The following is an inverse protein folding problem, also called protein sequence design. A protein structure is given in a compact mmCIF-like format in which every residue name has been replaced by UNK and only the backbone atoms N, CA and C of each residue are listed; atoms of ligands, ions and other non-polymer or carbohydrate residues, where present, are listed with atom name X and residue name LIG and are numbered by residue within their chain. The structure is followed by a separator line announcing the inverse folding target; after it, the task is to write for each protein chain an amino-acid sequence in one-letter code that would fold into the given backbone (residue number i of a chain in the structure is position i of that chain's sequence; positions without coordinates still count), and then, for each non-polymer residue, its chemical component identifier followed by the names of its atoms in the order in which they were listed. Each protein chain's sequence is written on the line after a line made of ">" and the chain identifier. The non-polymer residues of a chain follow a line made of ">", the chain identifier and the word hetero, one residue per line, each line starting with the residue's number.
data_IF_970460936468
#
_entry.id   IF_970460936468
#
_cell.length_a   1.000
_cell.length_b   1.000
_cell.length_c   1.000
_cell.angle_alpha   90.00
_cell.angle_beta   90.00
_cell.angle_gamma   90.00
#
_symmetry.space_group_name_H-M   'P 1'
#
loop_
_entity.id
_entity.type
_entity.pdbx_description
1 polymer ?
#
# COMPACT_ATOMS: atom_id res chain seq x y z
N UNK A 1 -19.87 -27.73 39.96
CA UNK A 1 -19.21 -28.74 38.96
C UNK A 1 -19.53 -27.96 37.07
N UNK A 2 -20.31 -27.68 36.73
CA UNK A 2 -20.86 -27.11 35.53
C UNK A 2 -20.54 -25.67 35.45
N UNK A 3 -20.04 -24.68 36.47
CA UNK A 3 -19.58 -23.28 36.18
C UNK A 3 -18.33 -23.61 36.08
N UNK A 4 -17.28 -23.91 36.70
CA UNK A 4 -15.90 -24.27 36.52
C UNK A 4 -15.72 -24.82 35.20
N UNK A 5 -16.49 -25.56 34.51
CA UNK A 5 -16.18 -25.94 32.83
C UNK A 5 -16.64 -25.09 31.99
N UNK A 6 -17.35 -24.05 32.05
CA UNK A 6 -17.80 -23.19 31.34
C UNK A 6 -16.48 -22.26 31.42
N UNK A 7 -15.68 -21.77 32.65
CA UNK A 7 -14.38 -21.08 32.41
C UNK A 7 -13.52 -21.27 31.51
N UNK A 8 -13.42 -23.16 32.11
CA UNK A 8 -12.22 -23.45 31.05
C UNK A 8 -12.93 -23.00 29.93
N UNK A 9 -13.25 -23.78 29.36
CA UNK A 9 -13.88 -23.36 27.83
C UNK A 9 -14.08 -22.32 27.18
N UNK A 10 -14.17 -21.10 27.98
CA UNK A 10 -14.37 -20.27 27.92
C UNK A 10 -12.81 -19.79 27.71
N UNK A 11 -11.92 -19.86 28.27
CA UNK A 11 -10.21 -19.60 28.30
C UNK A 11 -9.42 -20.38 27.63
N UNK A 12 -10.32 -21.70 27.26
CA UNK A 12 -9.79 -22.32 25.92
C UNK A 12 -10.00 -21.63 24.65
N UNK A 13 -11.42 -21.20 24.16
CA UNK A 13 -11.99 -20.78 23.19
C UNK A 13 -10.65 -19.07 22.83
N UNK A 14 -11.03 -18.50 24.16
CA UNK A 14 -10.20 -17.02 24.16
C UNK A 14 -8.82 -17.14 23.78
N UNK A 15 -8.15 -18.62 23.84
CA UNK A 15 -6.84 -19.09 23.77
C UNK A 15 -6.62 -19.62 22.28
N UNK A 16 -7.59 -20.37 21.79
CA UNK A 16 -7.38 -20.62 20.55
C UNK A 16 -7.98 -19.51 19.43
N UNK A 17 -8.69 -18.28 20.13
CA UNK A 17 -8.86 -17.18 19.64
C UNK A 17 -7.88 -16.01 19.42
N UNK A 18 -7.26 -16.30 20.02
CA UNK A 18 -5.67 -15.17 20.15
C UNK A 18 -4.74 -15.65 19.59
N UNK A 19 -4.36 -17.40 19.28
CA UNK A 19 -3.53 -17.70 18.76
C UNK A 19 -4.21 -18.14 17.32
N UNK A 20 -5.41 -17.86 16.50
CA UNK A 20 -5.48 -17.59 15.29
C UNK A 20 -5.31 -16.12 14.66
N UNK A 21 -5.25 -15.59 15.97
CA UNK A 21 -5.09 -13.79 15.50
C UNK A 21 -3.45 -13.79 15.18
N UNK A 22 -2.82 -14.89 16.46
CA UNK A 22 -1.27 -14.79 16.05
C UNK A 22 -1.01 -15.43 14.40
N UNK A 23 -1.70 -15.66 13.83
CA UNK A 23 -1.69 -16.31 12.43
C UNK A 23 -1.90 -15.90 11.56
N UNK A 24 -2.00 -14.41 11.09
CA UNK A 24 -2.37 -13.34 10.78
C UNK A 24 -1.93 -12.20 10.63
N UNK A 25 -0.96 -11.42 9.53
CA UNK A 25 -0.47 -10.39 9.67
C UNK A 25 -1.48 -9.19 8.86
N UNK A 26 -1.59 -8.22 9.77
CA UNK A 26 -2.32 -7.34 9.12
C UNK A 26 -1.56 -6.31 8.85
N UNK A 27 -1.91 -5.91 7.23
CA UNK A 27 -1.01 -4.70 6.47
C UNK A 27 -2.03 -3.57 5.85
N UNK A 28 -1.92 -2.07 6.52
CA UNK A 28 -2.45 -1.00 6.26
C UNK A 28 -1.73 -0.94 4.52
N UNK A 29 -2.44 -0.43 3.39
CA UNK A 29 -1.84 0.20 2.35
C UNK A 29 -2.08 1.43 2.20
N UNK A 30 -1.87 2.77 2.15
CA UNK A 30 -2.04 3.75 1.75
C UNK A 30 -1.29 4.29 0.41
N UNK A 31 -1.44 5.21 -0.02
CA UNK A 31 -1.21 5.31 -1.53
C UNK A 31 -1.39 6.94 -1.82
N UNK A 32 -0.65 7.68 -3.02
CA UNK A 32 -1.14 8.76 -3.41
C UNK A 32 -1.53 9.69 -2.86
N UNK A 33 -0.32 10.45 -1.67
CA UNK A 33 -0.89 11.34 -1.27
C UNK A 33 -0.72 12.95 -1.77
N UNK A 34 0.27 13.10 -2.77
CA UNK A 34 0.08 14.26 -3.11
C UNK A 34 0.38 15.58 -2.13
N UNK A 35 1.19 15.45 -1.42
CA UNK A 35 1.70 16.17 -0.01
C UNK A 35 2.13 17.33 -0.66
N UNK A 36 1.92 18.90 -0.94
CA UNK A 36 2.76 19.94 -1.19
C UNK A 36 3.49 20.36 0.52
N UNK A 37 4.67 21.16 0.12
CA UNK A 37 4.94 22.36 1.14
C UNK A 37 3.26 22.92 2.11
N UNK A 38 2.82 23.78 1.20
CA UNK A 38 1.48 24.07 1.83
C UNK A 38 0.69 23.39 2.08
N UNK A 39 0.55 22.71 3.19
CA UNK A 39 -0.88 22.54 3.87
C UNK A 39 -1.72 22.88 3.23
N UNK A 40 -2.53 24.41 2.77
CA UNK A 40 -3.50 24.86 2.26
C UNK A 40 -3.95 24.25 0.80
N UNK A 41 -2.72 23.74 0.18
CA UNK A 41 -2.87 23.25 -1.60
C UNK A 41 -3.80 22.57 -1.82
N UNK A 42 -4.31 22.79 -3.08
CA UNK A 42 -5.45 22.18 -3.55
C UNK A 42 -4.88 21.55 -5.16
N UNK A 43 -5.42 20.02 -5.53
CA UNK A 43 -4.76 19.46 -6.41
C UNK A 43 -6.62 18.80 -6.50
N UNK A 44 -6.89 19.21 -7.99
CA UNK A 44 -8.07 18.49 -8.43
C UNK A 44 -9.14 19.17 -7.30
N UNK A 45 -9.40 20.36 -6.67
CA UNK A 45 -10.27 20.78 -5.71
C UNK A 45 -10.16 20.59 -4.54
N UNK A 46 -8.90 19.59 -4.30
CA UNK A 46 -9.29 18.45 -3.01
C UNK A 46 -7.95 19.03 -2.63
N UNK A 47 -7.75 19.61 -0.87
CA UNK A 47 -7.18 19.90 -0.57
C UNK A 47 -6.37 18.17 0.22
N UNK A 48 -5.39 17.77 -0.39
CA UNK A 48 -4.63 16.86 -0.39
C UNK A 48 -4.12 16.85 1.09
N UNK A 49 -3.50 17.63 1.97
CA UNK A 49 -3.18 17.67 3.52
C UNK A 49 -4.42 17.00 4.04
N UNK A 50 -5.25 17.54 4.00
CA UNK A 50 -6.67 17.64 4.70
C UNK A 50 -7.35 16.47 4.27
N UNK A 51 -7.24 16.30 3.08
CA UNK A 51 -7.82 14.67 3.32
C UNK A 51 -7.31 13.53 3.17
N UNK A 52 -5.64 13.70 3.04
CA UNK A 52 -4.74 12.48 4.15
C UNK A 52 -4.92 12.22 5.24
N UNK A 53 -5.06 13.52 6.22
CA UNK A 53 -4.84 13.63 7.75
C UNK A 53 -6.59 12.66 8.04
N UNK A 54 -7.64 12.99 7.54
CA UNK A 54 -8.90 12.18 7.61
C UNK A 54 -8.64 10.67 7.23
N UNK A 55 -7.76 10.42 6.13
CA UNK A 55 -7.45 9.24 6.40
C UNK A 55 -6.77 8.64 7.38
N UNK A 56 -6.03 8.83 7.43
CA UNK A 56 -5.25 8.59 8.87
C UNK A 56 -5.65 8.55 10.26
N UNK A 57 -6.58 9.02 10.52
CA UNK A 57 -7.74 9.33 11.46
C UNK A 57 -8.13 8.75 11.61
N UNK A 58 -8.58 7.85 10.26
CA UNK A 58 -10.18 6.63 10.44
C UNK A 58 -8.94 5.57 10.93
N UNK A 59 -7.88 5.44 10.06
CA UNK A 59 -6.91 4.38 10.65
C UNK A 59 -6.81 4.13 11.80
N UNK A 60 -6.04 5.23 11.93
CA UNK A 60 -5.91 5.48 14.24
C UNK A 60 -7.00 4.92 14.34
N UNK A 61 -8.48 4.93 14.59
CA UNK A 61 -10.26 5.33 14.69
C UNK A 61 -10.39 3.37 14.29
N UNK A 62 -10.21 2.85 13.84
CA UNK A 62 -10.35 1.70 13.45
C UNK A 62 -9.43 0.63 14.09
N UNK A 63 -10.80 0.10 14.99
CA UNK A 63 -10.23 -1.15 15.96
C UNK A 63 -9.32 -2.30 15.45
N UNK A 64 -9.07 -2.50 13.98
CA UNK A 64 -8.44 -3.34 13.38
C UNK A 64 -7.18 -3.28 13.46
N UNK A 65 -6.61 -3.96 14.37
CA UNK A 65 -5.27 -3.98 14.96
C UNK A 65 -4.12 -4.29 13.88
N UNK A 66 -3.24 -3.62 13.02
CA UNK A 66 -1.96 -3.61 11.78
C UNK A 66 -1.02 -4.10 12.65
N UNK A 67 -0.14 -4.89 11.78
CA UNK A 67 1.10 -4.79 12.13
C UNK A 67 2.24 -3.77 11.64
N UNK A 68 1.85 -3.34 10.55
CA UNK A 68 2.82 -2.36 9.33
C UNK A 68 1.73 -1.63 8.65
N UNK A 69 2.48 -0.49 8.17
CA UNK A 69 1.55 0.30 7.38
C UNK A 69 3.18 0.34 6.19
N UNK A 70 2.19 0.05 5.14
CA UNK A 70 2.92 0.32 3.70
C UNK A 70 2.38 1.69 2.91
N UNK A 71 3.08 2.57 2.45
CA UNK A 71 2.72 3.89 1.67
C UNK A 71 3.63 3.66 0.46
N UNK A 72 2.88 3.46 -0.76
CA UNK A 72 2.78 2.37 -2.04
C UNK A 72 3.07 3.73 -2.99
N UNK A 73 3.83 4.73 -2.63
CA UNK A 73 4.31 6.21 -3.52
C UNK A 73 3.45 7.30 -3.50
N UNK A 74 3.95 7.85 -4.24
CA UNK A 74 3.44 9.61 -4.62
C UNK A 74 3.26 10.11 -3.33
N UNK A 75 4.00 9.68 -2.11
CA UNK A 75 4.02 10.59 -0.78
C UNK A 75 3.96 12.01 -1.19
N UNK A 76 4.97 12.82 -2.19
CA UNK A 76 4.98 13.84 -2.18
C UNK A 76 4.26 14.68 -3.48
N UNK A 77 3.53 15.71 -3.89
CA UNK A 77 3.81 15.92 -5.25
C UNK A 77 4.81 17.12 -6.19
N UNK A 78 5.33 17.85 -4.85
CA UNK A 78 6.22 19.02 -5.37
C UNK A 78 7.86 18.82 -5.00
N UNK A 79 8.11 17.53 -4.40
CA UNK A 79 9.42 16.91 -4.12
C UNK A 79 9.79 17.86 -3.05
N UNK A 80 9.05 18.93 -2.13
CA UNK A 80 9.71 19.83 -1.76
C UNK A 80 10.17 18.83 -0.42
N UNK A 81 11.37 19.36 0.52
CA UNK A 81 11.29 18.94 2.18
C UNK A 81 10.10 19.34 3.40
N UNK A 82 9.42 20.71 2.98
CA UNK A 82 8.31 20.48 3.93
C UNK A 82 6.84 19.53 3.43
N UNK A 83 7.31 19.02 2.44
CA UNK A 83 5.75 18.13 2.08
C UNK A 83 6.35 16.62 2.56
N UNK A 84 7.62 16.47 2.74
CA UNK A 84 8.03 14.99 3.45
C UNK A 84 7.82 15.44 4.65
N UNK A 85 7.91 16.68 5.61
CA UNK A 85 7.93 16.85 6.81
C UNK A 85 6.50 16.94 7.47
N UNK A 86 5.37 17.22 6.44
CA UNK A 86 4.11 17.06 6.29
C UNK A 86 3.44 15.56 6.32
N UNK A 87 4.13 14.92 5.79
CA UNK A 87 4.10 13.12 6.00
C UNK A 87 4.39 13.16 6.90
N UNK A 88 5.68 13.58 7.87
CA UNK A 88 6.23 12.66 9.06
C UNK A 88 5.00 13.39 10.17
N UNK A 89 4.61 14.23 10.06
CA UNK A 89 3.82 15.04 10.82
C UNK A 89 2.26 14.55 11.06
N UNK A 90 1.65 13.81 9.68
CA UNK A 90 0.52 12.80 9.54
C UNK A 90 0.93 11.20 10.08
N UNK A 91 1.88 10.91 10.48
CA UNK A 91 2.71 9.57 10.85
C UNK A 91 2.72 9.24 11.87
N UNK A 92 3.17 10.53 12.83
CA UNK A 92 3.52 10.57 14.41
C UNK A 92 3.14 9.90 15.37
N UNK A 93 1.67 9.75 15.01
CA UNK A 93 0.99 8.75 16.50
C UNK A 93 1.26 7.33 16.01
N UNK A 94 1.42 6.92 14.41
CA UNK A 94 1.89 5.35 14.49
C UNK A 94 3.06 4.76 14.85
N UNK A 95 2.71 3.54 16.07
CA UNK A 95 4.23 3.01 16.56
C UNK A 95 4.76 2.15 15.77
N UNK A 96 3.89 1.18 14.84
CA UNK A 96 4.34 0.29 13.98
C UNK A 96 5.59 0.70 12.81
N UNK A 97 5.83 -0.46 12.46
CA UNK A 97 6.78 -0.61 11.18
C UNK A 97 6.18 0.48 10.04
N UNK A 98 6.56 1.28 9.33
CA UNK A 98 6.12 2.05 8.20
C UNK A 98 6.94 2.22 6.87
N UNK A 99 6.34 1.87 5.87
CA UNK A 99 7.37 1.20 5.06
C UNK A 99 7.20 2.34 4.21
N UNK A 100 8.03 2.82 3.40
CA UNK A 100 7.57 3.89 2.85
C UNK A 100 8.36 3.69 1.17
N UNK A 101 8.01 3.75 -0.31
CA UNK A 101 7.89 3.37 -1.18
C UNK A 101 7.87 5.09 -2.23
N UNK A 102 8.40 5.03 -3.23
CA UNK A 102 8.56 6.13 -4.15
C UNK A 102 7.71 6.04 -5.34
N UNK A 103 7.02 7.10 -5.75
CA UNK A 103 6.45 6.84 -6.62
C UNK A 103 6.90 7.55 -7.72
N UNK A 104 6.34 8.44 -8.97
CA UNK A 104 6.76 9.24 -9.93
C UNK A 104 6.95 10.58 -9.88
N UNK A 105 6.42 10.94 -8.71
CA UNK A 105 5.89 12.31 -7.99
C UNK A 105 7.52 12.52 -6.77
N UNK A 106 7.91 11.10 -6.67
CA UNK A 106 8.54 11.58 -5.46
C UNK A 106 10.18 11.25 -5.72
N UNK A 107 10.91 12.21 -4.81
CA UNK A 107 12.24 12.34 -4.16
C UNK A 107 12.83 10.81 -3.76
N UNK A 108 13.22 9.66 -4.01
CA UNK A 108 13.87 8.71 -3.23
C UNK A 108 14.93 8.87 -2.52
N UNK A 109 15.54 10.13 -2.74
CA UNK A 109 16.75 10.15 -1.66
C UNK A 109 16.28 11.02 -0.30
N UNK A 110 15.02 12.18 -0.56
CA UNK A 110 14.56 12.61 0.38
C UNK A 110 13.24 11.26 1.13
N UNK A 111 12.95 10.68 0.32
CA UNK A 111 12.20 9.63 1.67
C UNK A 111 13.48 8.84 2.47
N UNK A 112 14.45 8.50 1.90
CA UNK A 112 15.38 7.55 2.39
C UNK A 112 15.77 8.65 3.64
N UNK A 113 16.32 10.06 3.58
CA UNK A 113 16.73 10.79 4.32
C UNK A 113 15.78 11.03 5.72
N UNK A 114 14.46 11.16 4.93
CA UNK A 114 13.47 11.03 6.12
C UNK A 114 13.94 9.26 7.45
N UNK A 115 13.68 8.31 6.65
CA UNK A 115 13.95 7.05 7.19
C UNK A 115 14.61 6.76 8.15
N UNK A 116 15.75 7.64 8.72
CA UNK A 116 16.63 7.50 9.42
C UNK A 116 15.91 7.58 11.04
N UNK A 117 14.60 7.71 11.09
CA UNK A 117 13.98 7.87 12.11
C UNK A 117 13.31 6.33 12.55
N UNK A 118 13.00 6.10 14.44
CA UNK A 118 12.89 4.73 14.84
C UNK A 118 11.86 3.88 14.14
N UNK A 119 10.48 3.61 13.22
CA UNK A 119 9.84 3.16 12.72
C UNK A 119 9.87 3.51 11.17
N UNK A 120 10.26 4.55 10.60
CA UNK A 120 9.97 4.52 9.20
C UNK A 120 11.44 4.25 8.44
N UNK A 121 10.75 3.43 7.59
CA UNK A 121 11.90 2.46 6.84
C UNK A 121 11.87 2.59 5.09
N UNK A 122 12.92 2.85 4.40
CA UNK A 122 12.72 2.77 2.90
C UNK A 122 13.46 1.07 2.88
N UNK A 123 13.46 -0.41 2.93
CA UNK A 123 14.01 -1.40 2.94
C UNK A 123 12.92 -1.92 1.65
N UNK A 124 13.55 -3.10 1.12
CA UNK A 124 12.85 -3.29 0.24
C UNK A 124 12.22 -4.11 0.12
N UNK A 125 12.76 -4.98 1.39
CA UNK A 125 12.06 -6.47 1.69
C UNK A 125 11.88 -7.00 3.39
N UNK A 126 10.87 -7.36 3.56
CA UNK A 126 10.57 -7.49 4.98
C UNK A 126 9.66 -9.05 5.29
N UNK A 127 10.77 -10.09 5.75
CA UNK A 127 10.01 -11.07 6.35
C UNK A 127 8.82 -11.38 7.72
N UNK A 128 7.74 -11.64 7.42
CA UNK A 128 7.18 -11.67 8.95
C UNK A 128 6.33 -13.48 8.24
N UNK A 129 6.58 -14.17 9.59
CA UNK A 129 5.91 -15.29 9.57
C UNK A 129 6.19 -15.62 8.33
N UNK A 130 5.08 -16.47 7.87
CA UNK A 130 5.58 -17.66 6.37
C UNK A 130 5.24 -16.47 5.31
N UNK A 131 5.58 -15.44 5.43
CA UNK A 131 5.20 -13.78 4.22
C UNK A 131 6.60 -13.29 4.57
N UNK A 132 6.76 -12.45 2.79
CA UNK A 132 8.00 -12.12 2.90
C UNK A 132 7.37 -10.91 1.79
N UNK A 133 7.32 -9.63 2.36
CA UNK A 133 6.76 -8.36 1.36
C UNK A 133 8.13 -7.82 0.95
N UNK A 134 7.58 -7.92 -0.29
CA UNK A 134 9.03 -6.97 -1.13
C UNK A 134 8.12 -5.59 -2.15
N UNK A 135 8.91 -4.47 -1.84
CA UNK A 135 8.36 -3.96 -2.74
C UNK A 135 9.52 -2.95 -3.16
N UNK A 136 9.62 -3.04 -4.57
CA UNK A 136 10.02 -2.32 -5.72
C UNK A 136 9.88 -1.22 -5.60
N UNK A 137 11.08 -0.13 -6.14
CA UNK A 137 11.02 1.12 -6.19
C UNK A 137 10.52 0.53 -8.04
N UNK A 138 10.09 1.13 -8.29
CA UNK A 138 9.41 1.60 -9.64
C UNK A 138 9.65 3.26 -10.19
N UNK A 139 9.81 4.08 -9.12
CA UNK A 139 10.61 4.83 -10.16
C UNK A 139 11.24 4.94 -11.56
N UNK A 140 10.88 6.28 -12.58
CA UNK A 140 11.72 5.97 -13.72
C UNK A 140 12.13 7.68 -14.09
N UNK A 141 13.65 8.11 -13.73
CA UNK A 141 13.68 9.03 -14.10
C UNK A 141 13.44 9.91 -14.64
N UNK A 142 12.74 11.23 -14.91
CA UNK A 142 12.18 12.26 -15.29
C UNK A 142 11.25 11.56 -16.34
N UNK A 143 10.21 10.67 -15.62
CA UNK A 143 9.16 9.91 -16.85
C UNK A 143 8.14 9.34 -15.34
N UNK A 144 7.07 9.70 -15.84
CA UNK A 144 5.70 9.36 -15.30
C UNK A 144 5.38 7.46 -15.44
N UNK A 145 6.68 6.79 -16.45
CA UNK A 145 5.99 5.41 -15.77
C UNK A 145 7.25 4.80 -15.70
N UNK A 146 6.47 3.60 -14.98
CA UNK A 146 7.39 2.65 -13.90
C UNK A 146 8.25 1.75 -14.73
N UNK A 147 9.47 1.68 -13.58
CA UNK A 147 10.62 0.67 -14.55
C UNK A 147 11.05 -0.82 -13.41
N UNK A 148 11.33 -1.48 -13.05
CA UNK A 148 11.88 -2.40 -12.73
C UNK A 148 13.31 -2.50 -13.00
N UNK A 149 13.70 -2.12 -11.82
CA UNK A 149 15.54 -1.88 -11.85
C UNK A 149 16.39 -3.47 -11.50
N UNK A 150 17.02 -3.90 -12.88
CA UNK A 150 17.79 -4.90 -12.87
C UNK A 150 18.47 -5.50 -11.69
N UNK A 151 19.24 -4.65 -11.20
CA UNK A 151 19.36 -4.43 -9.20
C UNK A 151 18.82 -4.89 -7.96
N UNK A 152 17.23 -4.73 -8.23
CA UNK A 152 16.04 -5.43 -7.60
C UNK A 152 15.96 -6.42 -8.04
N UNK A 153 15.61 -6.71 -9.76
CA UNK A 153 15.32 -8.03 -9.68
C UNK A 153 15.99 -9.07 -9.81
N UNK A 154 17.52 -8.71 -9.88
CA UNK A 154 18.81 -9.92 -8.72
C UNK A 154 18.14 -10.07 -7.61
N UNK A 155 17.98 -8.91 -6.85
CA UNK A 155 17.97 -9.17 -5.14
C UNK A 155 16.53 -9.89 -4.94
N UNK A 156 15.50 -9.52 -5.57
CA UNK A 156 14.06 -10.12 -5.66
C UNK A 156 14.33 -11.96 -6.48
N UNK A 157 15.17 -12.13 -6.98
CA UNK A 157 14.99 -13.54 -7.23
C UNK A 157 16.07 -14.22 -6.37
N UNK A 158 17.12 -13.65 -5.42
CA UNK A 158 17.67 -13.72 -4.60
C UNK A 158 16.90 -14.22 -3.11
N UNK A 159 16.15 -13.78 -2.66
CA UNK A 159 15.02 -13.36 -2.29
C UNK A 159 13.97 -14.50 -2.20
N UNK A 160 13.72 -14.61 -3.62
CA UNK A 160 12.50 -15.92 -3.95
C UNK A 160 13.34 -16.99 -4.09
N UNK A 161 14.54 -17.19 -3.81
CA UNK A 161 15.63 -18.44 -3.50
C UNK A 161 15.19 -19.09 -2.25
N UNK A 162 16.12 -17.67 -1.50
CA UNK A 162 16.37 -17.93 0.23
C UNK A 162 15.25 -18.48 0.88
N UNK A 163 14.29 -17.87 0.11
CA UNK A 163 12.99 -18.70 1.09
C UNK A 163 11.92 -19.02 0.35
N UNK A 164 12.73 -20.67 -0.13
CA UNK A 164 12.00 -21.55 -0.49
C UNK A 164 10.39 -21.61 0.01
N UNK A 165 10.08 -22.24 1.06
CA UNK A 165 8.82 -22.43 1.61
C UNK A 165 7.75 -21.01 1.88
N UNK A 166 8.32 -19.54 1.67
CA UNK A 166 7.32 -18.49 2.06
C UNK A 166 6.78 -18.09 0.83
N UNK A 167 5.50 -17.33 1.18
CA UNK A 167 5.13 -17.04 0.34
C UNK A 167 5.11 -15.48 0.27
N UNK A 168 4.91 -14.37 -0.93
CA UNK A 168 5.29 -13.42 -1.36
C UNK A 168 3.97 -12.55 -1.53
N UNK A 169 3.78 -11.26 -1.07
CA UNK A 169 3.63 -10.04 -1.62
C UNK A 169 4.39 -9.34 -2.33
N UNK A 170 4.07 -8.84 -3.22
CA UNK A 170 4.55 -7.71 -4.16
C UNK A 170 4.04 -6.70 -4.32
N UNK A 171 4.69 -5.33 -3.84
CA UNK A 171 4.36 -4.18 -3.36
C UNK A 171 4.95 -3.01 -4.85
N UNK A 172 4.17 -2.62 -5.25
CA UNK A 172 4.75 -1.19 -6.03
C UNK A 172 4.04 0.17 -6.00
N UNK A 173 4.42 0.97 -6.85
CA UNK A 173 3.85 2.20 -7.18
C UNK A 173 3.19 2.06 -8.38
N UNK A 174 3.83 1.79 -9.76
CA UNK A 174 3.19 2.17 -10.60
C UNK A 174 2.63 0.33 -10.99
N UNK A 175 1.76 0.09 -12.14
CA UNK A 175 1.00 -0.61 -12.08
C UNK A 175 1.48 -1.67 -13.30
N UNK A 176 1.62 -3.11 -12.91
CA UNK A 176 2.13 -4.06 -14.27
C UNK A 176 1.29 -4.50 -14.83
N UNK A 177 -0.34 -4.14 -15.47
CA UNK A 177 -0.93 -4.83 -16.28
C UNK A 177 -1.56 -3.55 -16.73
N UNK A 178 -2.23 -4.06 -18.24
CA UNK A 178 -3.03 -2.92 -18.85
C UNK A 178 -4.34 -2.82 -17.47
N UNK A 179 -5.26 -1.73 -17.54
CA UNK A 179 -6.53 -1.38 -16.99
C UNK A 179 -7.23 -0.58 -17.01
N UNK A 180 -7.06 -0.85 -18.69
CA UNK A 180 -8.54 -0.12 -19.50
C UNK A 180 -8.27 1.53 -19.62
N UNK A 181 -7.53 2.25 -19.07
CA UNK A 181 -7.41 3.69 -18.89
C UNK A 181 -6.65 4.19 -20.40
N UNK A 182 -6.51 4.55 -21.44
CA UNK A 182 -5.74 5.40 -22.08
C UNK A 182 -5.08 5.93 -21.39
N UNK A 183 -5.11 7.08 -20.73
CA UNK A 183 -3.81 7.85 -20.41
C UNK A 183 -3.09 7.03 -19.03
N UNK A 184 -3.63 6.39 -18.64
CA UNK A 184 -2.51 5.23 -17.46
C UNK A 184 -1.80 4.14 -17.85
N UNK A 185 -2.33 3.58 -18.74
CA UNK A 185 -1.64 2.50 -19.77
C UNK A 185 -0.42 3.17 -20.41
N UNK A 186 -0.73 4.41 -20.99
CA UNK A 186 0.55 4.69 -20.80
C UNK A 186 1.95 5.23 -19.88
N UNK A 187 1.40 4.57 -18.77
CA UNK A 187 2.38 5.25 -17.31
C UNK A 187 2.17 3.92 -16.61
N UNK A 188 2.40 2.95 -17.22
CA UNK A 188 2.30 1.68 -16.69
C UNK A 188 4.40 0.91 -16.61
N UNK A 189 4.47 0.23 -16.54
CA UNK A 189 5.90 -0.49 -15.66
C UNK A 189 6.08 -0.72 -17.32
N UNK A 190 7.23 -0.79 -17.97
CA UNK A 190 7.57 -0.51 -19.44
C UNK A 190 8.19 -1.91 -19.53
N UNK A 191 8.81 -2.63 -18.62
CA UNK A 191 9.34 -4.26 -17.88
C UNK A 191 8.51 -5.27 -17.55
N UNK A 192 7.07 -4.79 -17.33
CA UNK A 192 6.60 -5.44 -16.43
C UNK A 192 6.57 -6.86 -16.59
N UNK A 193 6.61 -7.45 -17.88
CA UNK A 193 6.60 -8.97 -18.22
C UNK A 193 7.83 -9.58 -17.29
N UNK A 194 8.27 -8.79 -16.55
CA UNK A 194 9.85 -9.31 -15.92
C UNK A 194 8.79 -9.63 -14.57
N UNK A 195 8.19 -9.03 -14.05
CA UNK A 195 7.23 -9.41 -12.93
C UNK A 195 6.27 -10.41 -12.92
N UNK A 196 5.61 -10.01 -14.12
CA UNK A 196 4.54 -11.54 -14.71
C UNK A 196 5.15 -12.58 -14.79
N UNK A 197 5.73 -12.75 -15.19
CA UNK A 197 6.23 -13.87 -15.69
C UNK A 197 7.04 -15.09 -14.52
N UNK A 198 7.51 -13.95 -13.28
CA UNK A 198 7.88 -14.57 -12.00
C UNK A 198 6.95 -15.12 -11.18
N UNK A 199 5.62 -14.74 -11.51
CA UNK A 199 4.15 -14.98 -11.02
C UNK A 199 3.93 -16.61 -10.85
N UNK A 200 4.36 -17.13 -11.96
CA UNK A 200 4.19 -18.34 -12.79
C UNK A 200 5.07 -19.76 -11.51
N UNK A 201 5.30 -19.28 -10.64
CA UNK A 201 5.94 -19.97 -9.40
C UNK A 201 5.40 -20.16 -8.11
N UNK A 202 4.24 -20.03 -7.94
CA UNK A 202 2.72 -20.29 -7.11
C UNK A 202 3.52 -19.56 -5.65
N UNK A 203 5.00 -18.86 -5.63
CA UNK A 203 5.14 -18.24 -4.36
C UNK A 203 4.66 -16.85 -3.99
N UNK A 204 4.45 -16.03 -5.24
CA UNK A 204 4.10 -14.81 -5.54
C UNK A 204 2.60 -14.77 -5.41
N UNK A 205 1.67 -14.27 -4.31
CA UNK A 205 0.22 -14.44 -4.01
C UNK A 205 -0.34 -13.31 -4.21
N UNK A 206 -0.17 -12.04 -4.26
CA UNK A 206 -0.45 -10.57 -4.62
C UNK A 206 0.85 -9.77 -5.00
N UNK A 207 0.16 -9.01 -5.94
CA UNK A 207 0.99 -7.81 -6.32
C UNK A 207 0.16 -6.35 -5.99
N UNK A 208 0.30 -5.21 -5.40
CA UNK A 208 -0.70 -4.38 -4.79
C UNK A 208 0.04 -3.28 -5.40
N UNK A 209 -0.21 -2.46 -5.90
CA UNK A 209 0.22 -1.08 -6.27
C UNK A 209 -0.95 0.11 -6.10
N UNK A 210 -0.42 1.32 -6.17
CA UNK A 210 -1.07 2.74 -6.39
C UNK A 210 -1.17 3.57 -7.87
N UNK A 211 -0.93 4.59 -7.61
CA UNK A 211 -0.40 5.31 -9.16
C UNK A 211 -1.98 5.49 -9.69
N UNK A 212 -2.81 4.91 -9.85
CA UNK A 212 -3.96 4.77 -11.00
C UNK A 212 -5.37 5.43 -9.98
N UNK A 213 -4.93 5.81 -8.85
CA UNK A 213 -5.91 6.45 -7.62
C UNK A 213 -7.39 5.57 -8.17
N UNK A 214 -7.18 4.25 -8.13
CA UNK A 214 -8.58 3.73 -8.46
C UNK A 214 -8.66 2.21 -7.80
N UNK A 215 -9.96 1.85 -6.76
CA UNK A 215 -9.16 0.58 -6.87
C UNK A 215 -10.06 -0.25 -7.80
N UNK A 216 -9.10 -1.60 -7.95
CA UNK A 216 -9.15 -2.81 -8.81
C UNK A 216 -8.48 -3.93 -8.36
N UNK A 217 -9.19 -5.17 -8.62
CA UNK A 217 -8.64 -6.56 -8.38
C UNK A 217 -9.19 -7.45 -9.02
N UNK A 218 -8.16 -8.18 -9.40
CA UNK A 218 -7.60 -9.43 -10.66
C UNK A 218 -6.70 -10.54 -10.13
N UNK A 219 -7.87 -11.63 -10.37
CA UNK A 219 -6.52 -12.65 -10.55
C UNK A 219 -6.21 -12.48 -11.62
N UNK A 220 -4.31 -13.21 -11.68
CA UNK A 220 -3.39 -12.99 -12.58
C UNK A 220 -2.68 -14.84 -12.20
N UNK A 221 -2.69 -16.06 -12.92
CA UNK A 221 -1.60 -16.84 -12.95
C UNK A 221 -2.25 -17.88 -11.12
N UNK A 222 -3.47 -17.36 -10.72
CA UNK A 222 -3.42 -17.65 -9.03
C UNK A 222 -2.86 -16.64 -8.04
N UNK A 223 -2.39 -15.57 -8.62
CA UNK A 223 -2.07 -14.42 -7.80
C UNK A 223 -2.95 -13.26 -7.91
N UNK A 224 -3.41 -12.50 -6.55
CA UNK A 224 -4.42 -12.10 -6.23
C UNK A 224 -3.70 -10.63 -7.11
N UNK A 225 -4.04 -9.40 -8.03
CA UNK A 225 -3.56 -8.15 -8.54
C UNK A 225 -4.25 -7.37 -8.14
N UNK A 226 -4.12 -5.98 -7.28
CA UNK A 226 -5.00 -5.38 -6.76
C UNK A 226 -4.71 -3.78 -6.45
N UNK A 227 -4.96 -2.56 -6.75
CA UNK A 227 -4.82 -1.75 -6.31
C UNK A 227 -5.71 -0.98 -5.26
N UNK A 228 -5.08 0.00 -4.70
CA UNK A 228 -5.55 0.85 -3.78
C UNK A 228 -6.32 2.29 -3.59
N UNK A 229 -6.68 3.08 -3.75
CA UNK A 229 -7.26 4.44 -3.97
C UNK A 229 -6.37 5.23 -3.07
N UNK A 230 -6.52 6.51 -4.16
CA UNK A 230 -5.58 7.60 -3.07
C UNK A 230 -5.99 7.87 -2.02
N UNK A 231 -5.26 8.50 -1.12
CA UNK A 231 -5.98 9.20 0.18
C UNK A 231 -6.40 10.98 -0.59
N UNK A 232 -6.01 11.13 -1.73
CA UNK A 232 -6.90 12.41 -1.87
C UNK A 232 -7.65 12.31 -3.19
N UNK A 233 -7.77 12.76 -4.83
CA UNK A 233 -8.60 12.93 -5.59
C UNK A 233 -8.26 11.00 -6.20
N UNK A 234 -9.82 11.04 -6.63
CA UNK A 234 -10.20 9.40 -7.47
C UNK A 234 -9.75 9.44 -9.08
N UNK A 235 -9.19 8.82 -9.69
CA UNK A 235 -9.28 8.89 -11.31
C UNK A 235 -10.65 7.98 -11.43
N UNK A 236 -11.70 8.09 -12.62
CA UNK A 236 -12.27 7.67 -13.07
C UNK A 236 -11.77 6.37 -13.88
N UNK A 237 -13.03 5.62 -13.51
CA UNK A 237 -12.10 3.84 -14.11
C UNK A 237 -12.22 4.25 -15.88
N UNK A 238 -11.38 3.42 -16.79
CA UNK A 238 -11.51 2.96 -17.75
C UNK A 238 -11.79 4.14 -18.65
N UNK A 239 -11.30 4.98 -18.51
CA UNK A 239 -11.38 6.71 -19.06
C UNK A 239 -10.28 6.99 -20.21
N UNK A 240 -10.53 7.33 -21.54
CA UNK A 240 -9.78 7.86 -22.36
C UNK A 240 -8.86 8.60 -22.01
N UNK A 241 -9.54 9.63 -21.08
CA UNK A 241 -8.18 10.45 -20.82
C UNK A 241 -8.19 10.68 -19.17
N UNK A 242 -7.52 11.33 -18.62
CA UNK A 242 -7.51 10.84 -16.77
C UNK A 242 -8.44 12.26 -16.37
N UNK A 243 -9.62 11.55 -15.76
CA UNK A 243 -10.54 12.49 -15.26
C UNK A 243 -11.09 12.03 -13.71
N UNK A 244 -10.88 13.02 -12.94
CA UNK A 244 -11.42 13.05 -11.74
C UNK A 244 -13.32 12.21 -11.53
N UNK A 245 -13.14 11.47 -10.21
CA UNK A 245 -14.47 11.19 -9.98
C UNK A 245 -14.78 11.41 -8.85
N UNK A 246 -15.21 12.31 -8.80
CA UNK A 246 -15.68 12.93 -7.25
C UNK A 246 -16.99 12.11 -6.47
N UNK A 247 -17.37 11.21 -7.07
CA UNK A 247 -18.34 10.52 -6.62
C UNK A 247 -17.66 9.70 -5.43
N UNK A 248 -16.28 9.00 -5.77
CA UNK A 248 -15.70 8.04 -4.94
C UNK A 248 -14.87 9.13 -4.24
N UNK A 249 -15.23 8.30 -3.01
CA UNK A 249 -14.25 8.96 -2.00
C UNK A 249 -13.11 8.86 -1.57
N UNK A 250 -11.92 9.00 -0.70
CA UNK A 250 -10.43 8.63 -0.47
C UNK A 250 -10.51 7.61 0.17
N UNK A 251 -9.24 7.32 0.53
CA UNK A 251 -9.73 5.33 1.06
C UNK A 251 -7.97 4.86 1.39
N UNK A 252 -8.05 3.66 1.97
CA UNK A 252 -7.07 2.82 2.18
C UNK A 252 -7.35 1.41 2.17
N UNK A 253 -6.51 0.35 1.96
CA UNK A 253 -6.48 -0.69 1.58
C UNK A 253 -5.81 -1.33 3.49
N UNK A 254 -6.98 -2.47 3.75
CA UNK A 254 -6.41 -3.49 4.69
C UNK A 254 -5.99 -4.93 3.59
N UNK A 255 -5.26 -5.31 4.35
CA UNK A 255 -4.42 -6.79 3.02
C UNK A 255 -4.39 -8.09 4.84
N UNK A 256 -4.95 -8.61 4.64
CA UNK A 256 -4.37 -10.19 5.40
C UNK A 256 -3.92 -10.97 4.78
N UNK A 257 -2.79 -11.42 5.23
CA UNK A 257 -2.01 -11.94 4.79
C UNK A 257 -1.75 -13.14 5.87
N UNK A 258 -2.68 -14.53 5.42
CA UNK A 258 -3.00 -15.83 6.13
C UNK A 258 -2.43 -16.79 5.73
N UNK A 259 -2.19 -17.15 6.68
CA UNK A 259 -1.40 -18.63 6.65
C UNK A 259 -2.08 -19.45 5.07
N UNK A 260 -0.79 -20.49 5.02
CA UNK A 260 -0.83 -21.37 3.22
C UNK A 260 -1.08 -20.55 2.38
N UNK A 261 -0.85 -19.18 2.75
CA UNK A 261 -0.39 -18.55 1.19
C UNK A 261 -1.50 -17.80 0.48
N UNK A 262 -2.49 -17.40 1.60
CA UNK A 262 -4.05 -16.93 1.10
C UNK A 262 -4.00 -15.54 1.87
N UNK A 263 -4.38 -14.70 0.32
CA UNK A 263 -4.87 -13.33 1.29
C UNK A 263 -6.14 -12.82 0.93
N UNK A 264 -6.65 -12.04 2.09
CA UNK A 264 -8.02 -11.44 2.16
C UNK A 264 -7.39 -9.99 1.82
N UNK A 265 -8.55 -9.13 1.32
CA UNK A 265 -7.90 -7.96 1.62
C UNK A 265 -9.37 -6.81 1.13
N UNK A 266 -9.44 -5.70 1.50
CA UNK A 266 -10.61 -4.79 1.20
C UNK A 266 -10.59 -3.25 1.18
N UNK A 267 -11.33 -2.61 0.46
CA UNK A 267 -10.67 -1.22 0.27
C UNK A 267 -11.96 -0.61 1.68
N UNK A 268 -11.59 0.21 2.53
CA UNK A 268 -12.22 1.14 3.83
C UNK A 268 -12.10 2.61 2.95
N UNK A 269 -13.40 3.34 2.42
CA UNK A 269 -13.39 4.67 1.96
C UNK A 269 -13.97 5.31 3.00
N UNK A 270 -13.31 6.44 3.09
CA UNK A 270 -13.26 7.40 4.14
C UNK A 270 -14.33 8.77 3.60
N UNK A 271 -15.28 9.09 4.17
CA UNK A 271 -16.25 10.40 3.71
C UNK A 271 -15.62 11.51 4.11
N UNK A 272 -15.13 12.48 3.10
CA UNK A 272 -14.86 14.01 3.44
C UNK A 272 -15.61 14.80 3.57
N UNK A 273 -17.23 14.06 3.83
CA UNK A 273 -18.11 14.88 4.63
C UNK A 273 -18.51 15.53 6.08
N UNK A 274 -17.60 15.06 6.28
CA UNK A 274 -17.94 15.53 8.04
C UNK A 274 -17.70 16.73 8.88
N UNK A 275 -16.71 17.19 7.66
CA UNK A 275 -16.47 18.70 8.45
C UNK A 275 -16.95 19.72 7.02
N UNK A 276 -18.05 20.04 6.89
CA UNK A 276 -18.24 21.25 6.17
C UNK A 276 -17.50 21.87 4.81
N UNK A 277 -16.76 21.10 4.10
CA UNK A 277 -16.04 22.47 2.99
C UNK A 277 -15.77 21.38 1.92
N UNK A 278 -16.73 21.80 0.89
CA UNK A 278 -16.12 21.96 -0.41
C UNK A 278 -16.75 23.68 -1.02
#
# INVERSE_FOLDING_TARGET
>A
MVIHNIHAIIAILTNILLDLDKLMINIIQITDLHLYADRNKTANNINTFKSAQLVFEAIDANEIGFDMLILSGDLSDDESDESYENLKYLLRNFECPIYLMSGNHDSPQKIKSICNTSNLKSQNYKSVGEWGVFMFNTKKDNSPNGILHQNELVYFDKVVSDNKNSFLLVMLHHHPILIGSDSMDKMIIENSSELLNRINNNKIKGVGWGHIHNEMSVDYNGAQLFSTPSTCYQAKPKSKKFLIDYSQSPGYRVIRLKDGGVIDTEVIRVNLKQDGGY
#
